data_IF_650362990249
#
_entry.id   IF_650362990249
#
_cell.length_a   1.000
_cell.length_b   1.000
_cell.length_c   1.000
_cell.angle_alpha   90.00
_cell.angle_beta   90.00
_cell.angle_gamma   90.00
#
_symmetry.space_group_name_H-M   'P 1'
#
loop_
_entity.id
_entity.type
_entity.pdbx_description
1 polymer ?
#
# COMPACT_ATOMS: atom_id res chain seq x y z
N UNK A 1 14.81 13.00 1.45
CA UNK A 1 14.46 14.03 1.18
C UNK A 1 13.32 14.59 0.34
N UNK A 2 13.51 14.55 -0.95
CA UNK A 2 12.63 15.11 -1.72
C UNK A 2 11.60 14.09 -1.91
N UNK A 3 11.11 12.97 -2.03
CA UNK A 3 10.39 12.38 -2.17
C UNK A 3 9.76 12.12 -1.39
N UNK A 4 9.94 12.39 0.13
CA UNK A 4 9.27 12.11 1.51
C UNK A 4 8.32 13.68 1.30
N UNK A 5 9.05 14.94 1.14
CA UNK A 5 8.21 16.30 0.82
C UNK A 5 7.06 16.14 0.01
N UNK A 6 7.08 15.55 -1.62
CA UNK A 6 6.26 15.29 -2.46
C UNK A 6 5.24 14.16 -2.01
N UNK A 7 5.27 13.40 -1.02
CA UNK A 7 4.54 12.34 -0.66
C UNK A 7 3.96 13.52 0.44
N UNK A 8 4.45 14.02 1.26
CA UNK A 8 3.38 14.52 2.59
C UNK A 8 2.94 15.61 1.82
N UNK A 9 3.12 15.90 1.05
CA UNK A 9 2.43 17.33 0.22
C UNK A 9 1.14 16.58 -0.34
N UNK A 10 0.85 15.35 -1.12
CA UNK A 10 0.21 14.83 -1.56
C UNK A 10 -0.36 14.61 -0.75
N UNK A 11 -0.24 13.74 0.37
CA UNK A 11 -1.18 13.68 1.68
C UNK A 11 -2.06 14.37 1.97
N UNK A 12 -1.05 15.37 1.92
CA UNK A 12 -1.40 16.80 2.82
C UNK A 12 -2.91 17.62 1.74
N UNK A 13 -3.00 17.53 0.55
CA UNK A 13 -3.62 17.82 -0.43
C UNK A 13 -5.11 16.54 -0.93
N UNK A 14 -4.70 15.62 0.02
CA UNK A 14 -5.65 14.86 -0.66
C UNK A 14 -5.43 13.92 -2.11
N UNK A 15 -4.71 14.37 -2.48
CA UNK A 15 -4.35 14.02 -4.03
C UNK A 15 -4.15 12.68 -4.54
N UNK A 16 -5.46 11.71 -4.39
CA UNK A 16 -5.45 10.61 -5.22
C UNK A 16 -4.65 10.42 -6.45
N UNK A 17 -5.19 11.61 -8.12
CA UNK A 17 -4.23 11.22 -8.85
C UNK A 17 -2.74 11.13 -8.70
N UNK A 18 -1.85 12.02 -8.01
CA UNK A 18 -0.48 12.65 -7.87
C UNK A 18 0.01 11.13 -6.94
N UNK A 19 -1.04 10.87 -5.59
CA UNK A 19 -0.29 9.56 -4.99
C UNK A 19 -0.66 8.33 -5.92
N UNK A 20 -1.54 7.79 -6.94
CA UNK A 20 -1.48 7.00 -8.60
C UNK A 20 -0.44 7.14 -8.81
N UNK A 21 0.14 8.02 -9.32
CA UNK A 21 1.22 8.62 -10.44
C UNK A 21 2.51 8.49 -9.58
N UNK A 22 2.22 8.65 -7.84
CA UNK A 22 3.68 8.37 -7.03
C UNK A 22 3.99 6.76 -6.83
N UNK A 23 3.15 6.51 -6.59
CA UNK A 23 2.98 4.72 -6.83
C UNK A 23 3.62 3.98 -7.99
N UNK A 24 3.40 4.49 -8.64
CA UNK A 24 3.34 4.03 -10.23
C UNK A 24 4.75 4.14 -10.75
N UNK A 25 5.45 5.77 -10.24
CA UNK A 25 6.97 5.61 -10.09
C UNK A 25 7.33 4.93 -9.26
N UNK A 26 7.66 4.87 -8.17
CA UNK A 26 8.11 4.49 -7.10
C UNK A 26 8.41 2.88 -7.23
N UNK A 27 7.31 2.07 -7.62
CA UNK A 27 7.40 0.46 -7.86
C UNK A 27 8.29 0.33 -9.17
N UNK A 28 8.43 1.26 -10.42
CA UNK A 28 8.95 1.00 -11.25
C UNK A 28 10.64 0.17 -11.45
N UNK A 29 11.24 0.04 -12.04
CA UNK A 29 12.33 -0.71 -12.43
C UNK A 29 13.56 0.67 -11.84
N UNK A 30 13.03 1.76 -12.02
CA UNK A 30 14.31 3.06 -12.50
C UNK A 30 14.84 3.70 -11.00
N UNK A 31 14.03 3.11 -9.97
CA UNK A 31 14.29 3.85 -8.76
C UNK A 31 14.84 2.61 -7.64
N UNK A 32 15.32 2.82 -6.95
CA UNK A 32 16.48 1.70 -5.65
C UNK A 32 15.60 1.06 -4.66
N UNK A 33 15.49 -0.10 -4.74
CA UNK A 33 14.54 -1.22 -3.78
C UNK A 33 14.52 -0.16 -2.31
N UNK A 34 15.31 0.37 -2.20
CA UNK A 34 15.63 0.37 -0.69
C UNK A 34 14.74 1.91 -0.42
N UNK A 35 14.90 2.62 -1.60
CA UNK A 35 14.07 4.04 -1.59
C UNK A 35 12.86 3.76 -1.81
N UNK A 36 12.31 2.88 -2.29
CA UNK A 36 11.04 2.27 -2.54
C UNK A 36 10.67 2.02 -1.78
N UNK A 37 10.74 0.73 -0.98
CA UNK A 37 10.52 0.15 0.45
C UNK A 37 10.14 1.26 1.39
N UNK A 38 10.80 2.38 1.85
CA UNK A 38 10.54 3.57 2.97
C UNK A 38 9.73 4.08 2.48
N UNK A 39 9.46 4.35 0.95
CA UNK A 39 8.62 5.45 0.58
C UNK A 39 6.68 4.71 0.69
N UNK A 40 6.91 3.24 0.38
CA UNK A 40 5.95 3.00 0.36
C UNK A 40 5.40 2.43 1.82
N UNK A 41 5.88 2.47 2.56
CA UNK A 41 5.92 2.22 3.99
C UNK A 41 5.06 3.45 4.75
N UNK A 42 6.10 4.41 4.77
CA UNK A 42 5.61 5.79 4.68
C UNK A 42 3.98 5.86 3.93
N UNK A 43 3.55 5.35 2.88
CA UNK A 43 2.82 5.24 2.49
C UNK A 43 1.71 4.67 2.90
N UNK A 44 1.79 3.15 3.14
CA UNK A 44 1.15 2.54 3.82
C UNK A 44 0.60 2.92 5.39
N UNK A 45 1.50 3.31 6.10
CA UNK A 45 0.85 4.08 7.29
C UNK A 45 0.54 5.41 7.12
N UNK A 46 0.13 6.04 6.30
CA UNK A 46 -0.77 7.12 5.84
C UNK A 46 -1.74 6.45 5.38
N UNK A 47 -2.24 5.64 4.58
CA UNK A 47 -3.50 5.29 4.09
C UNK A 47 -4.46 5.32 5.28
N UNK A 48 -4.33 4.42 6.29
CA UNK A 48 -5.51 4.43 7.44
C UNK A 48 -6.00 6.13 7.57
N UNK A 49 -5.32 7.11 6.94
CA UNK A 49 -5.28 8.54 7.63
C UNK A 49 -6.71 9.34 6.71
N UNK A 50 -6.41 8.42 5.23
CA UNK A 50 -7.33 9.12 4.72
C UNK A 50 -8.47 9.13 4.57
N UNK A 51 -9.95 10.01 3.68
CA UNK A 51 -10.81 9.53 3.56
C UNK A 51 -11.17 7.79 3.62
N UNK A 52 -12.56 7.25 3.67
CA UNK A 52 -12.65 5.88 3.26
C UNK A 52 -12.76 5.73 1.75
N UNK A 53 -13.25 6.57 1.42
CA UNK A 53 -13.49 6.59 -0.36
C UNK A 53 -11.72 6.50 -0.94
N UNK A 54 -10.96 7.43 -0.66
CA UNK A 54 -9.33 7.42 -0.98
C UNK A 54 -8.89 6.17 -0.41
N UNK A 55 -8.93 5.76 0.35
CA UNK A 55 -8.40 4.56 1.18
C UNK A 55 -8.05 3.67 0.13
N UNK A 56 -10.03 3.13 -0.26
CA UNK A 56 -10.37 1.93 -0.99
C UNK A 56 -9.67 2.08 -2.17
N UNK A 57 -9.53 3.46 -2.83
CA UNK A 57 -9.21 3.43 -4.68
C UNK A 57 -7.44 3.10 -4.34
N UNK A 58 -6.93 3.99 -3.63
CA UNK A 58 -5.29 4.53 -3.66
C UNK A 58 -4.96 2.62 -3.10
N UNK A 59 -5.41 2.13 -1.80
CA UNK A 59 -5.27 0.48 -1.70
C UNK A 59 -5.18 -0.43 -2.27
N UNK A 60 -6.36 -0.48 -2.94
CA UNK A 60 -6.44 -1.35 -4.16
C UNK A 60 -5.81 -0.85 -5.55
N UNK A 61 -5.35 0.28 -5.65
CA UNK A 61 -4.46 0.61 -7.23
C UNK A 61 -3.04 0.15 -6.22
N UNK A 62 -2.58 0.46 -5.12
CA UNK A 62 -1.71 -0.06 -4.99
C UNK A 62 -0.63 -1.45 -4.85
N UNK A 63 -2.53 -2.09 -4.44
CA UNK A 63 -1.78 -3.75 -3.87
C UNK A 63 -1.84 -3.98 -5.60
N UNK A 64 -2.36 -3.62 -6.53
CA UNK A 64 -2.39 -4.40 -8.33
C UNK A 64 -1.26 -3.79 -8.57
N UNK A 65 -0.88 -2.79 -8.50
CA UNK A 65 0.85 -1.96 -9.01
C UNK A 65 2.25 -2.84 -8.69
N UNK A 66 1.60 -3.18 -6.95
CA UNK A 66 2.65 -3.87 -6.40
C UNK A 66 2.95 -5.10 -6.36
N UNK A 67 1.88 -5.50 -7.36
CA UNK A 67 1.45 -7.33 -7.20
C UNK A 67 2.50 -7.70 -8.13
N UNK A 68 3.02 -7.21 -9.00
CA UNK A 68 4.31 -8.14 -9.87
C UNK A 68 5.70 -7.89 -9.34
N UNK A 69 5.91 -7.07 -8.41
CA UNK A 69 7.18 -7.01 -7.82
C UNK A 69 6.67 -7.58 -5.67
N UNK A 70 5.54 -8.51 -6.05
CA UNK A 70 5.33 -8.42 -4.42
C UNK A 70 6.25 -8.69 -3.29
N UNK A 71 6.94 -9.99 -3.58
CA UNK A 71 7.89 -10.30 -3.03
C UNK A 71 9.37 -9.73 -2.48
N UNK A 72 9.68 -7.83 -3.14
CA UNK A 72 10.10 -7.22 -3.07
C UNK A 72 9.71 -6.21 -1.76
N UNK A 73 8.29 -6.39 -1.61
CA UNK A 73 7.34 -5.63 -1.00
C UNK A 73 6.26 -5.86 -0.13
N UNK A 74 6.75 -7.23 0.59
CA UNK A 74 5.64 -7.90 1.36
C UNK A 74 5.01 -7.50 2.26
N UNK A 75 5.93 -6.91 3.40
CA UNK A 75 5.45 -6.23 4.70
C UNK A 75 4.40 -4.76 4.18
N UNK A 76 5.07 -4.06 2.97
CA UNK A 76 3.97 -3.00 2.57
C UNK A 76 2.71 -3.34 2.20
N UNK A 77 2.96 -4.49 1.70
CA UNK A 77 1.48 -5.04 0.68
C UNK A 77 0.51 -5.05 1.88
N UNK A 78 1.40 -6.54 2.91
CA UNK A 78 0.52 -6.69 4.29
C UNK A 78 -0.21 -5.43 4.90
N UNK A 79 0.66 -4.67 5.33
CA UNK A 79 -0.50 -3.32 5.71
C UNK A 79 -1.18 -2.54 5.11
N UNK A 80 -1.09 -2.69 3.35
CA UNK A 80 -1.95 -1.87 2.63
C UNK A 80 -3.17 -2.92 2.85
N UNK A 81 -3.14 -4.40 2.79
CA UNK A 81 -3.80 -5.49 3.17
C UNK A 81 -4.89 -5.49 4.08
N UNK A 82 -4.22 -5.11 5.40
CA UNK A 82 -4.80 -4.98 6.46
C UNK A 82 -5.69 -3.61 6.32
N UNK A 83 -4.92 -2.26 6.06
CA UNK A 83 -6.09 -1.63 6.14
C UNK A 83 -6.97 -1.25 5.54
N UNK A 84 -7.40 -1.95 3.85
CA UNK A 84 -8.34 -2.35 3.32
C UNK A 84 -9.69 -3.24 3.84
N UNK A 85 -8.63 -4.65 4.64
CA UNK A 85 -9.59 -5.30 5.85
C UNK A 85 -10.48 -4.55 6.43
N UNK A 86 -9.55 -4.17 7.30
CA UNK A 86 -10.06 -2.58 8.47
C UNK A 86 -10.91 -2.08 7.89
N UNK A 87 -11.16 -1.41 6.90
CA UNK A 87 -12.00 -0.61 5.74
C UNK A 87 -13.41 -1.04 5.40
N UNK A 88 -13.18 -2.56 4.76
CA UNK A 88 -13.94 -3.47 4.32
C UNK A 88 -14.89 -3.82 5.96
N UNK A 89 -14.15 -4.15 6.96
CA UNK A 89 -14.96 -4.11 8.22
C UNK A 89 -15.95 -3.19 8.32
N UNK A 90 -15.45 -2.23 8.47
CA UNK A 90 -16.19 -1.09 8.94
C UNK A 90 -17.16 -0.51 7.90
N UNK A 91 -17.40 -1.46 6.50
CA UNK A 91 -18.48 -1.41 5.53
C UNK A 91 -19.49 -2.44 5.96
N UNK A 92 -19.24 -3.33 7.00
CA UNK A 92 -20.13 -4.32 7.29
C UNK A 92 -19.65 -5.57 5.82
N UNK A 93 -19.00 -5.34 5.17
CA UNK A 93 -18.48 -6.39 3.90
C UNK A 93 -17.34 -7.21 4.45
N UNK A 94 -17.90 -8.20 5.46
CA UNK A 94 -17.00 -8.84 6.03
C UNK A 94 -16.29 -10.19 4.82
N UNK A 95 -17.20 -10.13 3.83
CA UNK A 95 -16.53 -11.14 2.61
C UNK A 95 -14.96 -10.40 1.81
N UNK A 96 -15.18 -9.25 1.68
CA UNK A 96 -13.73 -8.59 0.98
C UNK A 96 -13.20 -8.48 1.90
N UNK A 97 -13.14 -8.22 3.24
CA UNK A 97 -12.41 -7.77 4.36
C UNK A 97 -11.26 -9.44 4.37
N UNK A 98 -12.29 -10.76 4.58
CA UNK A 98 -11.60 -11.63 4.32
C UNK A 98 -10.56 -11.98 3.36
N UNK A 99 -11.35 -11.79 2.35
CA UNK A 99 -10.49 -11.21 1.14
C UNK A 99 -8.81 -11.06 1.22
N UNK A 100 -9.19 -9.46 1.94
CA UNK A 100 -7.93 -8.85 1.49
C UNK A 100 -6.76 -9.51 2.68
N UNK A 101 -7.36 -10.18 3.91
CA UNK A 101 -6.25 -10.94 4.72
C UNK A 101 -6.10 -11.98 4.13
N UNK A 102 -6.61 -12.98 3.44
CA UNK A 102 -6.51 -13.67 3.02
C UNK A 102 -4.89 -13.98 1.69
N UNK A 103 -5.49 -12.43 1.23
CA UNK A 103 -4.36 -12.36 0.11
C UNK A 103 -2.73 -12.07 0.53
N UNK A 104 -2.40 -12.08 1.73
CA UNK A 104 -1.39 -11.19 3.05
C UNK A 104 -0.17 -12.94 2.48
N UNK A 105 0.60 -13.11 2.31
CA UNK A 105 1.76 -14.28 2.26
C UNK A 105 2.09 -14.34 3.64
N UNK A 106 1.40 -15.35 4.49
CA UNK A 106 1.60 -15.50 5.76
C UNK A 106 3.05 -16.19 5.85
N UNK A 107 3.92 -16.72 4.59
CA UNK A 107 4.81 -17.60 4.79
C UNK A 107 6.17 -17.58 4.57
N UNK A 108 5.99 -15.92 5.10
CA UNK A 108 7.34 -14.86 4.98
C UNK A 108 8.31 -15.75 6.41
N UNK A 109 7.83 -15.97 7.32
CA UNK A 109 8.04 -16.94 8.84
C UNK A 109 8.99 -18.04 8.08
N UNK A 110 10.03 -17.96 7.89
CA UNK A 110 11.46 -19.19 7.71
C UNK A 110 10.35 -20.97 7.43
N UNK A 111 11.15 -21.22 5.90
CA UNK A 111 11.38 -22.42 6.15
C UNK A 111 12.94 -22.46 6.53
N UNK A 112 13.68 -22.68 7.61
CA UNK A 112 14.63 -23.06 8.41
C UNK A 112 14.38 -24.38 7.75
N UNK A 113 14.84 -25.20 6.43
CA UNK A 113 15.11 -26.61 6.56
C UNK A 113 16.89 -26.82 6.87
#
# INVERSE_FOLDING_TARGET
ERYKSLQAEYLGKGAVTELKVFIQHIVSEDVPLVASRQVLQDLAAALPKLAPEQLKELGLFAVEHIHPRVTSFEEQVSTIREALAALYEAEEDWTAAAKMLAGIPLDSGVRVL
#
